data_IF_128625259545
#
_entry.id   IF_128625259545
#
_cell.length_a   1.000
_cell.length_b   1.000
_cell.length_c   1.000
_cell.angle_alpha   90.00
_cell.angle_beta   90.00
_cell.angle_gamma   90.00
#
_symmetry.space_group_name_H-M   'P 1'
#
loop_
_entity.id
_entity.type
_entity.pdbx_description
1 polymer ?
#
# COMPACT_ATOMS: atom_id res chain seq x y z
N UNK A 1 9.71 -19.54 -16.87
CA UNK A 1 8.71 -18.21 -16.11
C UNK A 1 9.57 -18.23 -14.90
N UNK A 2 10.09 -16.77 -14.46
CA UNK A 2 10.05 -16.03 -12.84
C UNK A 2 9.03 -15.44 -12.87
N UNK A 3 7.89 -15.72 -11.77
CA UNK A 3 6.96 -14.55 -11.66
C UNK A 3 8.07 -13.38 -10.65
N UNK A 4 6.94 -12.38 -11.40
CA UNK A 4 7.51 -10.90 -10.89
C UNK A 4 7.40 -10.46 -9.62
N UNK A 5 8.00 -10.56 -8.87
CA UNK A 5 7.77 -9.95 -6.85
C UNK A 5 7.43 -8.80 -6.91
N UNK A 6 6.43 -8.14 -6.86
CA UNK A 6 5.98 -7.10 -6.73
C UNK A 6 5.55 -6.05 -5.33
N UNK A 7 5.73 -6.69 -4.12
CA UNK A 7 5.52 -6.21 -3.23
C UNK A 7 6.03 -7.57 -2.07
N UNK A 8 7.61 -7.05 -2.09
CA UNK A 8 8.37 -7.65 -1.13
C UNK A 8 8.14 -7.80 0.50
N UNK A 9 7.15 -7.21 0.93
CA UNK A 9 7.33 -8.01 2.52
C UNK A 9 5.71 -8.66 2.42
N UNK A 10 4.53 -8.60 1.83
CA UNK A 10 3.72 -9.32 1.68
C UNK A 10 4.06 -10.71 1.05
N UNK A 11 5.00 -10.45 0.21
CA UNK A 11 5.45 -11.74 -0.97
C UNK A 11 4.50 -11.79 -1.87
N UNK A 12 3.96 -10.66 -2.92
CA UNK A 12 2.62 -10.83 -3.71
C UNK A 12 3.79 -10.39 -4.96
N UNK A 13 2.99 -11.63 -5.90
CA UNK A 13 3.41 -11.18 -7.30
C UNK A 13 2.84 -10.30 -8.22
N UNK A 14 3.04 -10.81 -9.47
CA UNK A 14 2.37 -9.37 -11.08
C UNK A 14 1.46 -10.39 -10.67
N UNK A 15 1.44 -11.95 -10.89
CA UNK A 15 0.07 -12.98 -11.52
C UNK A 15 -0.94 -12.36 -10.13
N UNK A 16 -0.70 -12.90 -8.82
CA UNK A 16 -1.83 -12.34 -7.92
C UNK A 16 -2.05 -10.82 -7.80
N UNK A 17 -1.71 -9.71 -8.84
CA UNK A 17 -2.60 -8.48 -8.68
C UNK A 17 -3.24 -8.12 -10.27
N UNK A 18 -2.98 -9.32 -11.21
CA UNK A 18 -3.27 -9.49 -12.71
C UNK A 18 -4.80 -10.11 -12.00
N UNK A 19 -4.84 -11.07 -11.49
CA UNK A 19 -5.80 -12.20 -11.01
C UNK A 19 -6.91 -11.07 -10.04
N UNK A 20 -6.61 -10.31 -9.26
CA UNK A 20 -7.60 -9.70 -8.66
C UNK A 20 -7.68 -8.50 -9.48
N UNK A 21 -7.50 -7.88 -10.48
CA UNK A 21 -7.91 -7.24 -11.54
C UNK A 21 -9.01 -7.82 -12.30
N UNK A 22 -8.53 -9.10 -12.60
CA UNK A 22 -9.47 -9.85 -13.83
C UNK A 22 -10.93 -10.13 -12.50
N UNK A 23 -10.55 -10.34 -11.36
CA UNK A 23 -11.73 -10.75 -10.59
C UNK A 23 -12.57 -9.45 -10.05
N UNK A 24 -12.49 -8.22 -10.33
CA UNK A 24 -13.06 -6.71 -10.86
C UNK A 24 -12.78 -5.73 -9.68
N UNK A 25 -11.07 -5.97 -9.20
CA UNK A 25 -10.72 -4.99 -8.78
C UNK A 25 -10.64 -3.38 -9.15
N UNK A 26 -10.77 -2.70 -9.61
CA UNK A 26 -10.77 -1.30 -10.34
C UNK A 26 -9.82 -0.04 -10.11
N UNK A 27 -9.72 -0.27 -8.58
CA UNK A 27 -8.70 0.81 -7.42
C UNK A 27 -7.70 0.09 -7.00
N UNK A 28 -6.83 1.17 -6.46
CA UNK A 28 -5.66 0.65 -6.00
C UNK A 28 -5.92 0.20 -4.10
N UNK A 29 -6.98 0.86 -4.07
CA UNK A 29 -7.99 -0.11 -2.52
C UNK A 29 -8.33 -1.55 -2.52
N UNK A 30 -9.17 -1.14 -3.25
CA UNK A 30 -9.21 -3.21 -4.15
C UNK A 30 -8.14 -3.97 -3.95
N UNK A 31 -7.52 -3.70 -4.67
CA UNK A 31 -5.92 -4.81 -5.43
C UNK A 31 -5.80 -4.67 -3.74
N UNK A 32 -5.43 -3.46 -2.81
CA UNK A 32 -4.83 -3.47 -1.65
C UNK A 32 -5.63 -4.21 -0.29
N UNK A 33 -7.12 -4.70 -0.57
CA UNK A 33 -8.13 -5.63 -0.11
C UNK A 33 -7.87 -6.77 -0.15
N UNK A 34 -7.76 -7.31 -1.66
CA UNK A 34 -7.89 -8.35 -2.44
C UNK A 34 -6.50 -9.36 -2.22
N UNK A 35 -5.04 -8.75 -2.21
CA UNK A 35 -4.14 -9.30 -2.17
C UNK A 35 -2.93 -8.76 -0.96
N UNK A 36 -3.10 -7.58 -0.70
CA UNK A 36 -2.77 -7.16 0.92
C UNK A 36 -1.45 -6.41 0.28
N UNK A 37 -1.46 -6.09 -0.92
CA UNK A 37 0.09 -5.35 -1.59
C UNK A 37 0.00 -3.64 -1.22
N UNK A 38 0.84 -3.44 -0.32
CA UNK A 38 1.36 -2.04 0.25
C UNK A 38 1.08 -2.32 1.92
N UNK A 39 0.17 -3.19 2.66
CA UNK A 39 0.16 -3.24 4.09
C UNK A 39 0.88 -4.00 4.86
N UNK A 40 2.19 -4.04 4.28
CA UNK A 40 3.47 -4.88 4.96
C UNK A 40 4.27 -3.31 5.70
N UNK A 41 4.94 -4.31 6.43
CA UNK A 41 6.47 -3.18 7.09
C UNK A 41 6.84 -1.64 6.49
N UNK A 42 6.94 -1.82 4.72
CA UNK A 42 7.18 -0.72 4.58
C UNK A 42 5.99 0.40 3.99
N UNK A 43 4.78 -0.29 4.43
CA UNK A 43 3.53 0.75 3.76
C UNK A 43 3.39 1.19 2.42
N UNK A 44 3.52 0.24 1.71
CA UNK A 44 3.20 0.74 0.05
C UNK A 44 4.57 1.18 -0.37
N UNK A 45 5.77 2.10 0.16
CA UNK A 45 6.91 2.40 -0.27
C UNK A 45 7.53 2.00 -1.06
N UNK A 46 7.42 0.93 -1.70
CA UNK A 46 8.01 0.07 -2.25
C UNK A 46 6.98 -0.23 -3.95
N UNK A 47 6.12 -0.98 -3.67
CA UNK A 47 4.93 -1.57 -4.46
C UNK A 47 4.30 -0.66 -4.72
N UNK A 48 3.91 1.01 -4.21
CA UNK A 48 2.29 1.22 -4.99
C UNK A 48 2.66 1.41 -6.51
N UNK A 49 3.81 2.55 -6.16
CA UNK A 49 3.78 2.78 -8.09
C UNK A 49 3.57 1.65 -8.86
N UNK A 50 3.92 0.18 -8.44
CA UNK A 50 3.84 -1.03 -9.44
C UNK A 50 2.73 -1.14 -9.53
N UNK A 51 2.22 -1.62 -8.73
CA UNK A 51 0.37 -1.45 -8.29
C UNK A 51 -0.56 -0.89 -8.99
N UNK A 52 -0.08 1.13 -9.21
CA UNK A 52 -0.75 1.60 -9.91
C UNK A 52 -0.47 1.64 -11.49
N UNK A 53 0.85 0.83 -11.76
CA UNK A 53 0.98 0.82 -13.33
C UNK A 53 0.36 -0.68 -13.69
N UNK A 54 0.63 -1.42 -12.96
CA UNK A 54 -0.24 -2.62 -13.56
C UNK A 54 -1.66 -2.58 -13.71
N UNK A 55 -2.21 -1.88 -12.49
CA UNK A 55 -3.89 -1.49 -12.66
C UNK A 55 -4.27 -0.25 -14.44
N UNK A 56 -3.25 0.60 -13.88
CA UNK A 56 -3.18 1.58 -15.62
C UNK A 56 -3.17 0.62 -16.79
N UNK A 57 -1.90 -0.49 -16.84
CA UNK A 57 -2.06 -1.26 -18.21
C UNK A 57 -2.73 -2.13 -18.14
N UNK A 58 -3.69 -2.82 -17.34
CA UNK A 58 -4.55 -3.89 -17.62
C UNK A 58 -6.16 -3.66 -17.56
N UNK A 59 -6.75 -2.32 -17.03
CA UNK A 59 -7.45 -1.49 -17.28
C UNK A 59 -8.18 -0.40 -18.00
N UNK A 60 -6.50 0.09 -18.71
CA UNK A 60 -6.53 1.27 -19.70
C UNK A 60 -6.97 2.57 -18.94
N UNK A 61 -7.03 2.78 -17.80
CA UNK A 61 -7.28 3.76 -17.14
C UNK A 61 -6.12 5.02 -16.76
N UNK A 62 -6.03 6.04 -17.48
CA UNK A 62 -4.69 6.64 -17.49
C UNK A 62 -3.71 7.07 -16.04
N UNK A 63 -2.86 6.80 -15.74
CA UNK A 63 -2.06 6.79 -14.51
C UNK A 63 -2.53 8.24 -13.88
N UNK A 64 -3.06 9.38 -14.68
CA UNK A 64 -3.47 10.07 -13.85
C UNK A 64 -4.77 10.88 -12.87
N UNK A 65 -5.41 9.36 -13.03
CA UNK A 65 -6.98 9.34 -13.03
C UNK A 65 -7.22 8.19 -11.97
N UNK A 66 -6.06 7.43 -11.49
CA UNK A 66 -5.84 6.13 -10.02
C UNK A 66 -5.41 6.90 -8.93
N UNK A 67 -6.46 7.10 -8.43
CA UNK A 67 -6.58 7.56 -7.06
C UNK A 67 -5.14 6.42 -5.94
N UNK A 68 -4.37 7.31 -5.29
CA UNK A 68 -3.36 6.98 -4.23
C UNK A 68 -4.26 6.36 -3.33
N UNK A 69 -3.57 5.32 -2.46
CA UNK A 69 -4.08 4.85 -1.69
C UNK A 69 -3.83 5.64 -0.40
N UNK A 70 -4.66 6.10 0.33
CA UNK A 70 -4.75 6.82 1.85
C UNK A 70 -3.28 7.08 2.37
N UNK A 71 -2.86 8.02 3.08
CA UNK A 71 -1.91 8.04 3.63
C UNK A 71 -1.99 8.08 5.13
N UNK A 72 -1.89 7.27 6.18
CA UNK A 72 -2.21 7.59 7.45
C UNK A 72 -1.03 7.36 8.45
N UNK A 73 -1.28 8.47 9.75
CA UNK A 73 -0.35 8.58 10.30
C UNK A 73 0.18 7.12 11.32
N UNK A 74 1.27 7.00 11.70
CA UNK A 74 2.57 7.19 11.45
C UNK A 74 3.18 6.78 10.50
N UNK A 75 4.00 8.15 10.00
CA UNK A 75 4.61 7.36 8.70
C UNK A 75 5.34 6.44 8.55
N UNK A 76 6.25 6.38 9.58
CA UNK A 76 7.02 5.08 9.61
C UNK A 76 6.76 4.32 11.19
N UNK A 77 6.40 2.92 11.17
CA UNK A 77 6.34 2.26 12.83
C UNK A 77 7.26 3.05 13.56
N UNK A 78 6.63 3.39 14.78
CA UNK A 78 7.11 3.97 16.09
C UNK A 78 6.53 2.95 16.98
N UNK A 79 7.42 3.42 17.52
CA UNK A 79 7.51 2.21 19.17
C UNK A 79 6.19 2.92 19.69
N UNK A 80 5.50 2.23 20.64
CA UNK A 80 4.54 2.90 21.63
C UNK A 80 4.58 3.67 22.23
N UNK A 81 5.92 3.42 23.07
CA UNK A 81 6.25 4.19 24.43
C UNK A 81 7.09 5.37 24.09
N UNK A 82 7.28 5.33 23.12
CA UNK A 82 7.65 6.89 22.62
C UNK A 82 6.36 7.57 22.17
N UNK A 83 5.51 6.94 21.98
CA UNK A 83 3.98 7.66 21.24
C UNK A 83 3.40 8.28 23.04
N UNK A 84 3.31 7.43 23.64
CA UNK A 84 2.90 7.62 25.37
C UNK A 84 3.83 8.78 25.75
N UNK A 85 5.00 8.61 25.75
CA UNK A 85 6.14 9.80 26.23
C UNK A 85 5.74 10.89 25.93
N UNK A 86 5.72 10.97 24.39
CA UNK A 86 4.98 12.67 23.94
C UNK A 86 3.47 12.95 24.32
N UNK A 87 2.83 12.25 24.41
CA UNK A 87 1.56 12.51 24.99
C UNK A 87 1.73 12.94 26.67
N UNK A 88 2.23 12.95 27.50
CA UNK A 88 2.48 12.74 28.68
C UNK A 88 3.71 14.20 28.84
N UNK A 89 4.50 14.61 28.19
CA UNK A 89 5.20 16.26 27.84
C UNK A 89 4.33 17.13 27.52
N UNK A 90 3.19 16.67 26.61
CA UNK A 90 2.32 18.44 26.31
C UNK A 90 1.43 18.29 27.34
N UNK A 91 0.74 17.24 28.44
CA UNK A 91 -0.33 17.68 29.30
C UNK A 91 0.54 17.99 30.28
N UNK A 92 1.86 18.52 30.40
CA UNK A 92 2.97 19.08 31.58
C UNK A 92 3.11 20.30 31.42
N UNK A 93 2.79 21.24 30.12
CA UNK A 93 3.54 22.48 29.46
C UNK A 93 1.99 23.42 29.50
N UNK A 94 0.80 22.74 29.93
CA UNK A 94 -0.01 22.89 30.10
C UNK A 94 -1.01 23.60 31.88
#
# INVERSE_FOLDING_TARGET
MCDEIICRCEEIYRSEIEAAIEDGAVTVNEIKRFTRAGMGLCQGRTCRRLVERILSEKTGIPLSEIQPSTYRQPVRPVRSDLIQEYNNKDQKED
#
